data_IF_308967848098
#
_entry.id   IF_308967848098
#
_cell.length_a   1.000
_cell.length_b   1.000
_cell.length_c   1.000
_cell.angle_alpha   90.00
_cell.angle_beta   90.00
_cell.angle_gamma   90.00
#
_symmetry.space_group_name_H-M   'P 1'
#
loop_
_entity.id
_entity.type
_entity.pdbx_description
1 polymer ?
#
# COMPACT_ATOMS: atom_id res chain seq x y z
N UNK A 1 -21.21 4.69 -3.58
CA UNK A 1 -20.61 5.36 -2.67
C UNK A 1 -19.69 4.04 -2.40
N UNK A 2 -17.89 4.53 -2.68
CA UNK A 2 -17.14 3.66 -2.18
C UNK A 2 -17.04 3.57 -0.98
N UNK A 3 -17.19 2.33 -0.11
CA UNK A 3 -16.81 1.73 1.05
C UNK A 3 -15.30 2.36 1.67
N UNK A 4 -15.18 2.83 2.45
CA UNK A 4 -13.68 2.97 3.29
C UNK A 4 -13.48 1.67 3.99
N UNK A 5 -12.88 1.01 3.55
CA UNK A 5 -11.67 0.10 3.84
C UNK A 5 -10.48 0.67 4.55
N UNK A 6 -10.04 0.45 6.06
CA UNK A 6 -8.98 0.87 6.87
C UNK A 6 -9.00 -0.79 7.44
N UNK A 7 -7.54 -0.76 6.71
CA UNK A 7 -6.55 -1.99 7.80
C UNK A 7 -6.15 -1.72 9.02
N UNK A 8 -5.94 -2.48 9.82
CA UNK A 8 -4.94 -2.32 11.33
C UNK A 8 -4.28 -3.12 10.93
N UNK A 9 -2.80 -2.17 11.18
CA UNK A 9 -1.20 -2.77 11.38
C UNK A 9 -0.85 -2.38 12.53
N UNK A 10 0.22 -3.42 13.12
CA UNK A 10 0.89 -3.08 14.21
C UNK A 10 2.37 -2.29 13.43
N UNK A 11 3.10 -1.69 14.61
CA UNK A 11 4.34 -1.04 13.73
C UNK A 11 5.29 -1.62 13.56
N UNK A 12 5.24 -3.07 13.80
CA UNK A 12 6.39 -3.72 13.43
C UNK A 12 6.12 -4.23 11.88
N UNK A 13 5.06 -4.82 11.85
CA UNK A 13 4.13 -4.89 10.54
C UNK A 13 4.09 -3.94 9.24
N UNK A 14 4.15 -2.73 9.97
CA UNK A 14 4.56 -1.02 9.31
C UNK A 14 5.90 -1.08 8.81
N UNK A 15 6.93 -1.61 9.52
CA UNK A 15 8.31 -1.29 9.80
C UNK A 15 8.56 -2.43 8.46
N UNK A 16 8.16 -3.22 8.44
CA UNK A 16 8.10 -4.52 7.72
C UNK A 16 8.03 -3.78 6.34
N UNK A 17 6.76 -3.53 5.94
CA UNK A 17 6.30 -2.95 4.65
C UNK A 17 6.86 -1.52 3.88
N UNK A 18 7.19 -1.00 4.83
CA UNK A 18 8.00 0.20 4.62
C UNK A 18 9.76 -0.16 4.01
N UNK A 19 9.91 -1.12 4.86
CA UNK A 19 11.60 -1.62 4.55
C UNK A 19 11.45 -2.71 2.77
N UNK A 20 9.99 -3.15 2.64
CA UNK A 20 9.84 -3.56 1.42
C UNK A 20 9.78 -2.53 0.13
N UNK A 21 9.17 -1.59 0.61
CA UNK A 21 8.77 -0.80 -0.08
C UNK A 21 9.89 0.63 -0.30
N UNK A 22 10.96 0.60 0.26
CA UNK A 22 12.69 1.59 0.27
C UNK A 22 13.30 0.84 -0.10
N UNK A 23 13.37 -0.94 -0.29
CA UNK A 23 14.49 -1.42 -1.04
C UNK A 23 14.29 -1.62 -2.34
N UNK A 24 12.78 -1.61 -2.82
CA UNK A 24 12.52 -1.44 -4.46
C UNK A 24 13.12 -3.32 -4.71
N UNK A 25 13.78 -4.08 -4.42
CA UNK A 25 14.64 -5.31 -4.37
C UNK A 25 13.23 -6.13 -4.08
N UNK A 26 12.89 -6.84 -4.84
CA UNK A 26 12.13 -8.23 -4.63
C UNK A 26 10.44 -8.05 -5.59
N UNK A 27 9.82 -9.12 -5.77
CA UNK A 27 8.83 -8.86 -7.23
C UNK A 27 8.07 -7.20 -6.74
N UNK A 28 7.82 -6.73 -7.95
CA UNK A 28 6.98 -6.04 -8.15
C UNK A 28 5.35 -5.81 -7.77
N UNK A 29 4.99 -7.43 -7.67
CA UNK A 29 3.66 -7.38 -6.95
C UNK A 29 3.78 -7.83 -5.24
N UNK A 30 4.75 -7.94 -4.96
CA UNK A 30 4.79 -7.94 -3.40
C UNK A 30 4.80 -6.56 -2.81
N UNK A 31 5.96 -5.88 -4.13
CA UNK A 31 6.12 -4.11 -3.49
C UNK A 31 4.67 -3.41 -3.59
N UNK A 32 3.69 -3.62 -4.62
CA UNK A 32 2.40 -3.33 -5.08
C UNK A 32 1.43 -3.57 -3.85
N UNK A 33 1.35 -4.89 -3.27
CA UNK A 33 0.78 -5.63 -2.42
C UNK A 33 1.07 -4.61 -1.05
N UNK A 34 2.35 -4.27 -0.74
CA UNK A 34 2.79 -3.41 0.22
C UNK A 34 2.34 -1.91 0.49
N UNK A 35 2.64 -1.57 -0.52
CA UNK A 35 2.16 -0.07 -0.90
C UNK A 35 0.40 -0.07 -1.07
N UNK A 36 -0.40 -0.99 -1.19
CA UNK A 36 -1.86 -0.71 -1.15
C UNK A 36 -2.24 -1.38 0.61
N UNK A 37 -1.49 -2.00 1.19
CA UNK A 37 -1.77 -2.23 2.73
C UNK A 37 -1.35 -1.02 3.32
N UNK A 38 -0.04 -0.04 3.23
CA UNK A 38 0.24 0.90 3.95
C UNK A 38 -1.14 1.88 3.65
N UNK A 39 -1.17 2.29 2.07
CA UNK A 39 -1.98 3.57 2.09
C UNK A 39 -3.71 3.32 2.59
N UNK A 40 -4.16 1.57 3.10
CA UNK A 40 -5.43 1.71 3.51
C UNK A 40 -5.31 1.37 4.85
N UNK A 41 -4.04 1.64 5.92
CA UNK A 41 -3.78 1.37 6.94
C UNK A 41 -3.98 3.63 7.38
N UNK A 42 -3.57 4.35 6.30
CA UNK A 42 -3.96 5.83 6.52
C UNK A 42 -5.17 6.09 6.38
N UNK A 43 -5.77 4.95 5.69
CA UNK A 43 -7.35 5.30 5.97
C UNK A 43 -7.45 5.97 4.32
N UNK A 44 -6.61 6.13 3.19
CA UNK A 44 -6.88 6.33 1.60
C UNK A 44 -8.26 5.55 1.32
N UNK A 45 -8.88 6.06 0.40
CA UNK A 45 -10.23 5.83 -0.27
C UNK A 45 -9.47 5.08 -1.05
N UNK A 46 -10.96 3.81 -1.59
CA UNK A 46 -10.39 3.20 -2.40
C UNK A 46 -10.22 3.26 -4.14
N UNK A 47 -10.90 4.41 -3.97
CA UNK A 47 -10.41 5.33 -5.53
C UNK A 47 -9.36 5.80 -5.77
N UNK A 48 -8.78 6.39 -4.32
CA UNK A 48 -7.39 7.39 -4.34
C UNK A 48 -6.30 6.26 -4.70
N UNK A 49 -6.28 4.85 -3.94
CA UNK A 49 -5.81 3.89 -3.73
C UNK A 49 -5.60 3.65 -5.44
N UNK A 50 -6.27 3.36 -5.73
CA UNK A 50 -6.18 2.66 -7.75
C UNK A 50 -5.74 3.74 -8.53
N UNK A 51 -5.87 4.78 -8.09
CA UNK A 51 -4.99 6.24 -8.76
C UNK A 51 -4.04 6.63 -8.73
N UNK A 52 -3.30 6.18 -7.57
CA UNK A 52 -1.59 6.12 -7.29
C UNK A 52 -1.01 4.86 -7.31
N UNK A 53 -1.91 3.82 -7.85
CA UNK A 53 -1.55 2.06 -8.03
C UNK A 53 -0.87 2.33 -9.51
N UNK A 54 -2.03 3.08 -10.27
CA UNK A 54 -1.98 3.07 -11.70
C UNK A 54 -0.76 3.75 -12.76
N UNK A 55 -1.06 5.02 -11.83
CA UNK A 55 0.35 5.93 -12.12
C UNK A 55 1.59 5.15 -12.22
N UNK A 56 2.37 4.66 -11.19
CA UNK A 56 3.26 3.98 -10.93
C UNK A 56 3.44 2.84 -12.14
N UNK A 57 2.63 2.47 -12.89
CA UNK A 57 2.94 1.42 -13.97
C UNK A 57 3.35 1.99 -15.69
N UNK A 58 3.60 2.74 -15.67
CA UNK A 58 3.57 3.97 -16.86
C UNK A 58 5.24 4.28 -17.15
#
# INVERSE_FOLDING_TARGET
MAERVRVRIDDDEGNRLLRMVRRGSGSVITWRRAQTVLWSAQGMTVQKIAELATVTES
#
